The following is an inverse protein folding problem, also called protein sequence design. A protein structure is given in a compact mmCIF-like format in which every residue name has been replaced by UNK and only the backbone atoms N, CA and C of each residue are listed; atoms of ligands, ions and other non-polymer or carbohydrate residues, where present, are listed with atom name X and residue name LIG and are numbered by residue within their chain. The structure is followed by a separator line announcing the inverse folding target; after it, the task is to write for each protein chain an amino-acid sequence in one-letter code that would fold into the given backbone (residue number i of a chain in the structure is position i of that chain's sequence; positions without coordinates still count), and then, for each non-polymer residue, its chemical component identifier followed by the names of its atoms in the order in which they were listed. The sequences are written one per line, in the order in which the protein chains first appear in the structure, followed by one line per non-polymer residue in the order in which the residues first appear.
data_IF_568509205432
#
_entry.id   IF_568509205432
#
_cell.length_a   1.000
_cell.length_b   1.000
_cell.length_c   1.000
_cell.angle_alpha   90.00
_cell.angle_beta   90.00
_cell.angle_gamma   90.00
#
_symmetry.space_group_name_H-M   'P 1'
#
loop_
_entity.id
_entity.type
_entity.pdbx_description
1 polymer ?
#
# COMPACT_ATOMS: atom_id res chain seq x y z
N UNK A 1 19.90 -34.54 15.92
CA UNK A 1 19.19 -34.75 14.48
C UNK A 1 17.76 -35.25 14.46
N UNK A 2 16.56 -33.82 14.29
CA UNK A 2 15.11 -34.33 14.58
C UNK A 2 14.57 -33.99 13.10
N UNK A 3 14.19 -34.25 12.51
CA UNK A 3 13.52 -33.95 11.14
C UNK A 3 11.86 -33.38 11.67
N UNK A 4 11.39 -32.20 12.31
CA UNK A 4 10.39 -32.23 11.96
C UNK A 4 9.32 -32.20 11.01
N UNK A 5 8.45 -32.77 11.09
CA UNK A 5 7.62 -33.11 9.91
C UNK A 5 5.94 -32.59 9.77
N UNK A 6 6.58 -31.38 8.51
CA UNK A 6 5.58 -30.44 8.35
C UNK A 6 4.21 -31.12 8.21
N UNK A 7 3.19 -31.20 8.77
CA UNK A 7 2.19 -31.97 8.46
C UNK A 7 0.72 -31.32 7.42
N UNK A 8 0.89 -31.54 6.16
CA UNK A 8 -0.05 -30.42 5.29
C UNK A 8 -1.20 -31.09 5.51
N UNK A 9 -2.01 -30.20 6.52
CA UNK A 9 -3.85 -30.75 6.61
C UNK A 9 -4.58 -29.78 5.49
N UNK A 10 -4.92 -30.97 4.30
CA UNK A 10 -5.62 -30.19 3.14
C UNK A 10 -7.41 -30.21 4.40
N UNK A 11 -7.84 -28.75 4.27
CA UNK A 11 -9.31 -28.86 5.05
C UNK A 11 -10.11 -28.87 3.70
N UNK A 12 -11.13 -29.42 3.46
CA UNK A 12 -12.20 -29.70 2.38
C UNK A 12 -13.31 -28.34 3.46
N UNK A 13 -13.77 -27.79 2.73
CA UNK A 13 -14.69 -26.32 3.11
C UNK A 13 -16.23 -27.63 2.42
N UNK A 14 -16.74 -28.10 3.08
CA UNK A 14 -18.50 -28.62 3.06
C UNK A 14 -19.52 -27.26 3.67
N UNK A 15 -19.69 -26.84 1.98
CA UNK A 15 -20.73 -25.91 1.73
C UNK A 15 -22.31 -26.37 2.47
N UNK A 16 -22.87 -26.32 2.93
CA UNK A 16 -24.26 -26.55 3.64
C UNK A 16 -25.18 -25.78 3.37
N UNK A 17 -25.43 -25.48 2.08
CA UNK A 17 -26.50 -25.02 0.97
C UNK A 17 -27.90 -25.43 1.66
N UNK A 18 -28.67 -24.29 2.31
CA UNK A 18 -29.83 -24.38 2.91
C UNK A 18 -30.81 -24.15 2.09
N UNK A 19 -31.06 -25.48 1.23
CA UNK A 19 -32.42 -25.56 -0.05
C UNK A 19 -33.69 -26.04 0.67
N UNK A 20 -34.57 -25.50 0.36
CA UNK A 20 -36.02 -24.98 0.85
C UNK A 20 -36.82 -26.24 0.74
N UNK A 21 -38.37 -26.38 1.52
CA UNK A 21 -39.32 -26.42 1.89
C UNK A 21 -40.08 -27.86 0.12
N UNK A 22 -40.19 -29.00 1.09
CA UNK A 22 -40.98 -30.10 0.59
C UNK A 22 -41.56 -30.97 1.04
N UNK A 23 -42.71 -31.07 2.21
CA UNK A 23 -43.11 -32.40 2.77
C UNK A 23 -43.24 -33.43 2.23
N UNK A 24 -42.66 -34.25 3.16
CA UNK A 24 -43.51 -35.77 3.11
C UNK A 24 -43.37 -36.50 3.97
N UNK A 25 -44.60 -37.36 4.88
CA UNK A 25 -44.06 -37.75 6.01
C UNK A 25 -43.32 -39.07 5.83
N UNK A 26 -42.21 -39.96 6.52
CA UNK A 26 -41.94 -41.23 7.09
C UNK A 26 -41.65 -41.33 7.95
N UNK A 27 -41.66 -42.34 8.79
CA UNK A 27 -42.07 -43.04 9.57
C UNK A 27 -40.58 -43.17 10.56
N UNK A 28 -40.88 -43.14 12.12
CA UNK A 28 -39.47 -43.28 12.43
C UNK A 28 -39.03 -44.79 12.67
N UNK A 29 -37.37 -44.93 12.21
CA UNK A 29 -36.53 -45.66 12.28
C UNK A 29 -35.55 -45.59 13.40
N UNK A 30 -35.74 -46.21 14.63
CA UNK A 30 -35.14 -46.21 15.82
C UNK A 30 -33.74 -46.78 15.52
N UNK A 31 -32.57 -46.30 15.43
CA UNK A 31 -31.53 -46.52 16.04
C UNK A 31 -30.92 -45.77 16.59
N UNK A 32 -30.64 -46.40 18.25
CA UNK A 32 -30.12 -46.44 19.02
C UNK A 32 -28.59 -46.35 19.13
N UNK A 33 -27.82 -44.96 18.77
CA UNK A 33 -26.40 -45.30 18.96
C UNK A 33 -26.17 -43.87 19.96
N UNK A 34 -25.41 -44.32 21.06
CA UNK A 34 -25.53 -43.11 21.98
C UNK A 34 -23.76 -42.95 21.81
N UNK A 35 -23.75 -41.78 21.14
CA UNK A 35 -22.23 -40.91 21.27
C UNK A 35 -22.07 -39.87 21.26
N UNK A 36 -22.28 -38.94 22.43
CA UNK A 36 -22.59 -37.60 22.93
C UNK A 36 -20.94 -37.62 22.82
N UNK A 37 -19.93 -36.77 21.60
CA UNK A 37 -18.95 -36.08 21.47
C UNK A 37 -19.47 -34.80 21.78
N UNK A 38 -19.93 -33.98 22.20
CA UNK A 38 -19.85 -32.02 22.05
C UNK A 38 -18.78 -32.02 21.85
N UNK A 39 -18.13 -32.39 20.49
CA UNK A 39 -16.53 -31.48 20.08
C UNK A 39 -17.06 -30.31 19.56
N UNK A 40 -17.06 -29.17 20.31
CA UNK A 40 -17.14 -27.78 19.57
C UNK A 40 -16.53 -27.68 18.34
N UNK A 41 -17.22 -27.59 17.00
CA UNK A 41 -16.78 -27.27 15.63
C UNK A 41 -15.27 -26.48 15.70
N UNK A 42 -14.15 -27.17 15.08
CA UNK A 42 -13.03 -26.53 15.17
C UNK A 42 -13.19 -25.84 14.27
N UNK A 43 -13.02 -24.40 14.16
CA UNK A 43 -13.51 -23.91 12.93
C UNK A 43 -12.04 -23.39 12.95
N UNK A 44 -11.09 -23.95 11.51
CA UNK A 44 -10.02 -23.67 10.81
C UNK A 44 -9.77 -22.75 10.52
N UNK A 45 -9.16 -21.63 11.05
CA UNK A 45 -8.88 -20.24 9.79
C UNK A 45 -8.46 -20.92 8.81
N UNK A 46 -9.01 -20.55 7.59
CA UNK A 46 -8.31 -20.77 6.01
C UNK A 46 -7.45 -19.35 5.94
N UNK A 47 -6.06 -19.93 5.67
CA UNK A 47 -4.94 -19.05 5.66
C UNK A 47 -5.17 -18.62 4.07
N UNK A 48 -5.62 -19.60 3.35
CA UNK A 48 -5.92 -19.12 1.77
C UNK A 48 -6.80 -17.70 1.64
N UNK A 49 -8.21 -17.74 2.69
CA UNK A 49 -8.93 -16.63 2.59
C UNK A 49 -8.15 -15.26 2.98
N UNK A 50 -7.78 -15.19 4.10
CA UNK A 50 -6.59 -13.97 4.31
C UNK A 50 -5.87 -13.54 3.59
N UNK A 51 -5.33 -14.44 2.78
CA UNK A 51 -3.91 -14.39 1.54
C UNK A 51 -4.57 -13.79 0.36
N UNK A 52 -5.79 -14.24 0.06
CA UNK A 52 -6.99 -13.84 -0.92
C UNK A 52 -7.53 -12.58 -0.78
N UNK A 53 -7.72 -12.26 0.39
CA UNK A 53 -7.45 -10.71 0.33
C UNK A 53 -7.23 -9.38 0.72
N UNK A 54 -5.73 -9.80 -0.46
CA UNK A 54 -5.01 -8.88 -0.63
C UNK A 54 -4.33 -9.61 -1.84
N UNK A 55 -4.80 -10.31 -2.62
CA UNK A 55 -4.43 -11.11 -3.71
C UNK A 55 -4.98 -10.26 -4.78
N UNK A 56 -6.01 -9.56 -4.92
CA UNK A 56 -6.55 -8.72 -5.55
C UNK A 56 -5.98 -7.11 -5.91
N UNK A 57 -5.09 -6.94 -4.94
CA UNK A 57 -4.86 -5.81 -4.60
C UNK A 57 -3.02 -5.69 -5.05
N UNK A 58 -2.31 -5.01 -6.55
CA UNK A 58 -1.53 -4.95 -6.78
C UNK A 58 -0.09 -3.87 -6.04
N UNK A 59 -0.96 -2.71 -5.85
CA UNK A 59 -0.17 -1.99 -4.77
C UNK A 59 -1.22 -1.44 -3.55
N UNK A 60 -0.26 -1.18 -2.60
CA UNK A 60 -1.13 -0.48 -1.73
C UNK A 60 -0.59 0.64 -1.13
N UNK A 61 -1.26 1.62 -0.90
CA UNK A 61 -0.79 3.45 -0.93
C UNK A 61 -1.46 2.92 0.90
N UNK A 62 -0.56 3.45 1.62
CA UNK A 62 -0.81 4.17 3.03
C UNK A 62 -1.10 5.29 3.65
N UNK A 63 0.39 6.01 2.99
CA UNK A 63 0.15 7.25 3.81
C UNK A 63 -0.02 7.98 2.26
N UNK A 64 0.18 9.49 2.21
CA UNK A 64 0.50 10.70 1.14
C UNK A 64 0.85 11.51 1.84
N UNK A 65 1.87 12.48 1.14
CA UNK A 65 2.51 13.92 1.75
C UNK A 65 2.14 14.45 0.08
N UNK A 66 0.85 15.64 0.15
CA UNK A 66 0.64 16.93 -0.34
C UNK A 66 1.66 18.19 0.11
N UNK A 67 2.00 18.36 -1.40
CA UNK A 67 3.08 19.38 -1.37
C UNK A 67 2.62 20.76 -2.07
N UNK A 68 2.99 22.04 -2.18
CA UNK A 68 3.06 22.97 -2.43
C UNK A 68 4.25 24.02 -2.49
N UNK A 69 4.81 24.46 -3.27
CA UNK A 69 6.74 24.71 -3.99
C UNK A 69 6.01 26.10 -4.57
N UNK A 70 7.36 26.79 -4.72
CA UNK A 70 7.64 27.92 -5.07
C UNK A 70 8.91 27.39 -6.07
N UNK A 71 9.15 27.50 -7.60
CA UNK A 71 10.25 27.11 -7.87
C UNK A 71 10.85 28.04 -8.49
N UNK A 72 12.03 28.45 -8.49
CA UNK A 72 12.90 29.76 -9.43
C UNK A 72 13.29 28.92 -10.56
N UNK A 73 12.90 29.32 -11.38
CA UNK A 73 13.85 29.15 -13.02
C UNK A 73 14.40 29.97 -13.50
N UNK A 74 15.70 29.97 -13.77
CA UNK A 74 16.69 30.80 -14.15
C UNK A 74 17.45 30.29 -15.46
N UNK A 75 17.60 30.85 -16.18
CA UNK A 75 18.11 30.79 -17.83
C UNK A 75 18.92 31.75 -17.99
N UNK A 76 20.46 31.50 -17.96
CA UNK A 76 21.83 32.37 -18.03
C UNK A 76 20.99 33.01 -19.75
N UNK A 77 21.76 33.93 -19.93
CA UNK A 77 21.43 34.80 -20.89
C UNK A 77 22.75 34.64 -21.68
N UNK A 78 22.32 35.09 -22.89
CA UNK A 78 23.65 34.78 -24.43
C UNK A 78 25.11 35.55 -24.08
N UNK A 79 25.87 34.42 -23.43
CA UNK A 79 27.18 35.71 -23.39
C UNK A 79 28.09 35.73 -24.94
N UNK A 80 28.37 37.04 -24.84
CA UNK A 80 29.28 37.51 -26.24
C UNK A 80 30.19 38.02 -25.75
N UNK A 81 31.81 37.62 -26.11
CA UNK A 81 32.74 37.94 -25.53
C UNK A 81 32.76 38.10 -24.21
N UNK A 82 31.98 37.35 -23.27
CA UNK A 82 31.99 37.03 -22.14
C UNK A 82 31.44 37.78 -21.14
N UNK A 83 30.60 38.99 -22.29
CA UNK A 83 29.90 39.71 -21.47
C UNK A 83 28.01 39.64 -21.40
N UNK A 84 27.26 39.17 -20.39
CA UNK A 84 25.78 39.04 -20.72
C UNK A 84 25.38 40.26 -22.07
N UNK A 85 24.41 39.20 -23.05
CA UNK A 85 23.74 40.72 -23.51
C UNK A 85 22.54 40.65 -22.91
N UNK A 86 21.83 41.67 -22.57
CA UNK A 86 21.06 42.32 -21.37
C UNK A 86 19.24 42.38 -22.31
N UNK A 87 18.90 41.26 -21.86
CA UNK A 87 17.49 41.18 -22.29
C UNK A 87 17.40 39.53 -22.69
N UNK A 88 18.35 38.50 -22.69
CA UNK A 88 18.32 37.08 -23.06
C UNK A 88 18.62 36.22 -21.94
N UNK A 89 18.70 36.62 -20.64
CA UNK A 89 18.22 36.26 -19.21
C UNK A 89 17.00 35.85 -19.17
N UNK A 90 16.32 34.74 -18.41
CA UNK A 90 14.75 34.51 -18.25
C UNK A 90 14.71 34.37 -16.66
N UNK A 91 13.89 34.57 -16.54
CA UNK A 91 13.46 34.34 -15.11
C UNK A 91 12.23 34.02 -14.77
N UNK A 92 11.91 33.05 -13.74
CA UNK A 92 10.30 32.15 -13.85
C UNK A 92 10.09 31.97 -12.29
N UNK A 93 9.14 32.65 -11.57
CA UNK A 93 8.52 32.14 -10.09
C UNK A 93 7.32 30.98 -11.18
N UNK A 94 7.46 29.60 -10.57
CA UNK A 94 6.65 28.49 -10.96
C UNK A 94 6.16 28.44 -9.27
N UNK A 95 5.15 28.42 -9.71
CA UNK A 95 4.16 27.66 -8.13
C UNK A 95 3.49 26.38 -8.57
N UNK A 96 3.92 25.37 -7.93
CA UNK A 96 2.95 24.04 -8.38
C UNK A 96 2.70 22.91 -6.88
N UNK A 97 1.69 22.46 -6.75
CA UNK A 97 1.42 21.20 -6.00
C UNK A 97 1.44 20.00 -6.93
N UNK A 98 1.44 19.20 -5.47
CA UNK A 98 1.78 17.60 -5.80
C UNK A 98 1.33 16.84 -4.64
N UNK A 99 1.68 15.10 -4.58
CA UNK A 99 1.57 14.54 -4.48
C UNK A 99 2.54 13.56 -3.96
N UNK A 100 3.25 13.14 -2.77
CA UNK A 100 3.72 11.79 -3.00
C UNK A 100 3.46 10.44 -2.13
N UNK A 101 3.29 9.42 -2.66
CA UNK A 101 2.38 8.29 -2.00
C UNK A 101 3.52 7.40 -1.33
N UNK A 102 2.92 6.56 -0.28
CA UNK A 102 4.40 5.93 0.22
C UNK A 102 3.21 4.32 0.39
N UNK A 103 3.83 3.21 0.37
CA UNK A 103 3.19 1.99 0.95
C UNK A 103 3.98 0.93 0.40
N UNK A 104 3.12 -0.27 -0.53
CA UNK A 104 3.69 -1.54 -0.70
C UNK A 104 3.25 -1.49 -2.08
N UNK A 105 4.83 -1.83 -2.80
CA UNK A 105 4.22 -1.93 -4.28
C UNK A 105 3.79 -3.37 -4.90
N UNK A 106 4.15 -4.11 -3.62
CA UNK A 106 3.69 -5.52 -4.49
C UNK A 106 2.96 -6.52 -3.23
N UNK A 107 1.78 -6.40 -2.93
CA UNK A 107 1.25 -6.83 -1.91
C UNK A 107 1.06 -7.98 -1.83
N UNK A 108 1.23 -8.97 -3.21
CA UNK A 108 1.40 -10.35 -3.59
C UNK A 108 2.62 -11.10 -2.63
N UNK A 109 3.43 -10.72 -1.63
CA UNK A 109 4.61 -10.96 -1.68
C UNK A 109 3.95 -10.69 0.40
N UNK A 110 2.60 -10.38 0.65
CA UNK A 110 2.58 -10.62 2.12
C UNK A 110 2.53 -11.97 2.07
N UNK A 111 2.85 -12.57 3.25
CA UNK A 111 2.73 -14.15 3.93
C UNK A 111 1.78 -14.11 4.70
N UNK A 112 0.90 -14.84 5.20
CA UNK A 112 0.31 -15.21 5.83
C UNK A 112 0.39 -16.85 6.97
N UNK A 113 0.62 -16.95 8.41
CA UNK A 113 0.84 -18.03 8.78
C UNK A 113 -0.15 -17.93 9.98
N UNK A 114 -0.55 -19.23 10.42
CA UNK A 114 -1.68 -19.12 11.15
C UNK A 114 -1.26 -20.02 12.40
N UNK A 115 -1.02 -19.73 13.42
CA UNK A 115 -1.04 -20.69 14.64
C UNK A 115 -2.20 -21.35 15.29
N UNK A 116 -2.88 -22.20 14.69
CA UNK A 116 -4.18 -22.56 15.58
C UNK A 116 -4.03 -23.11 17.13
N UNK A 117 -3.34 -23.63 17.59
CA UNK A 117 -2.71 -24.02 18.75
C UNK A 117 -2.66 -22.89 19.61
N UNK A 118 -1.93 -21.65 19.23
CA UNK A 118 -1.25 -20.28 20.04
C UNK A 118 -2.65 -18.97 19.20
N UNK A 119 -3.54 -19.70 18.76
CA UNK A 119 -4.33 -18.50 18.47
C UNK A 119 -4.03 -17.28 17.99
N UNK A 120 -2.57 -17.58 16.95
CA UNK A 120 -1.90 -16.47 16.70
C UNK A 120 -1.97 -16.43 15.21
N UNK A 121 -2.43 -15.16 14.56
CA UNK A 121 -1.97 -15.01 12.78
C UNK A 121 -1.12 -14.49 12.75
N UNK A 122 0.40 -14.62 12.15
CA UNK A 122 1.23 -13.42 11.92
C UNK A 122 1.19 -13.20 10.20
N UNK A 123 0.95 -12.12 9.83
CA UNK A 123 0.83 -11.25 8.68
C UNK A 123 2.74 -10.92 8.58
N UNK A 124 3.79 -11.64 7.60
CA UNK A 124 4.41 -10.55 6.82
C UNK A 124 4.56 -9.97 6.25
N UNK A 125 4.69 -8.64 6.30
CA UNK A 125 4.35 -7.71 4.78
C UNK A 125 5.79 -7.13 3.96
N UNK A 126 5.99 -7.04 3.28
CA UNK A 126 7.02 -5.88 2.78
C UNK A 126 6.66 -4.55 3.22
N UNK A 127 8.11 -4.22 3.07
CA UNK A 127 8.95 -3.10 3.05
C UNK A 127 8.41 -1.74 2.62
N UNK A 128 8.32 -1.07 3.22
CA UNK A 128 7.03 0.53 2.51
C UNK A 128 8.20 1.20 1.94
N UNK A 129 7.54 1.68 1.16
CA UNK A 129 8.45 2.23 -0.14
C UNK A 129 7.93 3.35 -0.84
N UNK A 130 8.38 4.79 -1.56
CA UNK A 130 7.83 5.48 -2.13
C UNK A 130 7.48 4.74 -3.48
N UNK A 131 5.69 4.71 -3.89
CA UNK A 131 5.34 4.46 -4.36
C UNK A 131 4.71 5.64 -5.89
N UNK A 132 5.14 6.96 -5.66
CA UNK A 132 4.91 7.44 -6.34
C UNK A 132 5.40 9.06 -6.06
N UNK A 133 6.11 9.79 -7.36
CA UNK A 133 5.99 11.34 -6.48
C UNK A 133 5.51 11.55 -7.84
N UNK A 134 4.17 12.91 -7.79
CA UNK A 134 4.10 13.37 -8.92
C UNK A 134 3.64 15.11 -8.72
N UNK A 135 3.77 15.74 -9.72
CA UNK A 135 3.58 16.98 -9.69
C UNK A 135 2.01 17.09 -10.46
N UNK A 136 0.57 17.93 -10.32
CA UNK A 136 -0.07 18.07 -10.93
C UNK A 136 -0.09 19.28 -11.73
N UNK A 137 -0.34 18.55 -12.85
CA UNK A 137 0.28 19.81 -14.30
C UNK A 137 -0.93 20.77 -14.35
N UNK A 138 -2.22 20.75 -13.90
CA UNK A 138 -3.09 21.70 -13.51
C UNK A 138 -2.99 22.90 -12.67
N UNK A 139 -2.01 22.20 -11.87
CA UNK A 139 -1.43 23.51 -10.54
C UNK A 139 -0.44 24.35 -10.67
N UNK A 140 0.37 23.96 -12.14
CA UNK A 140 1.68 24.94 -12.40
C UNK A 140 0.93 26.30 -12.77
N UNK A 141 1.35 27.17 -12.23
CA UNK A 141 0.81 28.93 -12.01
C UNK A 141 2.62 29.14 -12.55
N UNK A 142 2.65 29.95 -13.69
CA UNK A 142 4.14 31.04 -13.63
C UNK A 142 3.69 32.58 -13.04
N UNK A 143 4.67 32.81 -11.96
CA UNK A 143 4.41 34.01 -11.90
C UNK A 143 5.20 35.43 -11.93
N UNK A 144 5.41 36.20 -12.62
CA UNK A 144 6.93 36.88 -12.57
C UNK A 144 7.51 36.91 -13.86
N UNK A 145 7.39 37.05 -14.93
CA UNK A 145 7.97 36.78 -16.61
C UNK A 145 9.00 38.20 -16.56
N UNK A 146 9.99 37.43 -16.71
CA UNK A 146 11.38 38.79 -17.12
C UNK A 146 10.93 38.54 -18.70
N UNK A 147 10.50 39.31 -19.62
CA UNK A 147 10.59 38.87 -20.74
C UNK A 147 11.68 39.05 -21.80
N UNK A 148 11.89 37.41 -22.17
CA UNK A 148 13.69 37.57 -23.61
C UNK A 148 12.65 37.30 -24.41
N UNK A 149 13.20 38.42 -25.22
CA UNK A 149 12.53 38.25 -26.66
C UNK A 149 13.48 37.23 -27.56
N UNK A 150 14.26 36.48 -26.52
CA UNK A 150 15.47 35.50 -27.32
C UNK A 150 14.85 34.01 -27.17
N UNK A 151 14.86 33.77 -25.95
CA UNK A 151 14.23 32.51 -25.32
C UNK A 151 12.88 32.20 -25.37
N UNK A 152 12.65 30.87 -26.05
CA UNK A 152 11.42 30.63 -26.03
C UNK A 152 11.53 29.78 -24.79
N UNK A 153 10.67 28.81 -23.74
CA UNK A 153 10.68 27.94 -23.31
C UNK A 153 10.44 26.62 -24.19
N UNK A 154 11.79 25.60 -24.16
CA UNK A 154 11.35 24.61 -24.40
C UNK A 154 10.73 23.40 -23.80
N UNK A 155 9.85 23.08 -24.28
CA UNK A 155 8.60 21.90 -23.32
C UNK A 155 9.67 20.71 -22.64
N UNK A 156 10.65 20.63 -23.18
CA UNK A 156 11.97 19.75 -23.09
C UNK A 156 12.69 20.04 -21.09
N UNK A 157 13.04 20.94 -21.17
CA UNK A 157 13.42 21.50 -20.35
C UNK A 157 12.23 22.03 -18.80
N UNK A 158 11.45 21.97 -19.16
CA UNK A 158 10.02 21.97 -18.26
C UNK A 158 9.65 20.85 -17.68
N UNK A 159 9.65 19.89 -18.17
CA UNK A 159 9.13 18.18 -18.23
C UNK A 159 11.08 17.91 -17.00
N UNK A 160 11.97 18.35 -17.48
CA UNK A 160 13.33 17.97 -16.93
C UNK A 160 12.84 18.93 -15.36
N UNK A 161 12.63 20.18 -15.47
CA UNK A 161 12.62 20.43 -14.39
C UNK A 161 11.68 19.92 -13.34
N UNK A 162 10.55 19.56 -13.91
CA UNK A 162 9.44 18.72 -13.04
C UNK A 162 9.67 17.66 -12.43
N UNK A 163 10.55 16.81 -13.84
CA UNK A 163 10.78 15.81 -12.79
C UNK A 163 11.99 15.91 -11.68
N UNK A 164 12.98 16.66 -11.69
CA UNK A 164 13.61 17.12 -10.51
C UNK A 164 13.06 17.23 -9.13
N UNK A 165 11.94 18.23 -9.29
CA UNK A 165 11.14 18.92 -8.24
C UNK A 165 10.46 17.39 -7.65
N UNK A 166 9.81 17.01 -8.41
CA UNK A 166 9.05 15.35 -7.94
C UNK A 166 10.39 14.61 -7.12
N UNK A 167 11.23 14.28 -7.80
CA UNK A 167 12.64 13.75 -6.73
C UNK A 167 12.50 14.53 -5.45
N UNK A 168 13.25 15.14 -5.83
CA UNK A 168 13.00 16.30 -4.44
C UNK A 168 12.30 16.49 -3.21
N UNK A 169 10.71 16.32 -3.77
CA UNK A 169 9.48 16.51 -3.58
C UNK A 169 9.68 14.59 -2.38
N UNK A 170 9.73 13.60 -3.10
CA UNK A 170 10.47 12.91 -2.71
C UNK A 170 10.94 12.51 -1.56
N UNK A 171 12.40 13.09 -1.43
CA UNK A 171 13.32 13.08 -0.80
C UNK A 171 12.96 14.07 0.85
N UNK A 172 12.28 14.99 0.53
CA UNK A 172 11.43 16.14 1.48
C UNK A 172 10.23 15.14 2.19
N UNK A 173 9.61 14.65 1.44
CA UNK A 173 8.32 13.67 1.91
C UNK A 173 9.02 12.71 3.32
N UNK A 174 10.03 12.22 2.43
CA UNK A 174 11.04 10.85 3.47
C UNK A 174 11.25 11.59 4.71
N UNK A 175 11.86 13.00 4.19
CA UNK A 175 12.72 13.30 5.54
C UNK A 175 11.81 14.12 6.19
N UNK A 176 10.44 13.92 6.66
CA UNK A 176 9.42 14.67 7.15
C UNK A 176 8.57 13.24 7.39
N UNK A 177 9.20 12.15 7.68
CA UNK A 177 8.67 10.90 8.05
C UNK A 177 7.57 9.85 7.03
N UNK A 178 7.36 10.45 5.73
CA UNK A 178 6.19 9.50 5.61
C UNK A 178 6.09 8.48 5.55
N UNK A 179 7.56 7.57 5.53
CA UNK A 179 7.68 6.18 5.11
C UNK A 179 7.39 5.54 6.83
N UNK A 180 7.77 6.44 7.77
CA UNK A 180 7.21 5.74 9.56
C UNK A 180 5.80 5.77 9.68
N UNK A 181 4.82 6.86 8.99
CA UNK A 181 3.72 7.54 9.30
C UNK A 181 3.16 5.76 8.23
N UNK A 182 3.58 5.39 6.87
CA UNK A 182 2.93 4.68 6.11
C UNK A 182 2.77 3.27 6.93
N UNK A 183 4.26 2.91 7.37
CA UNK A 183 4.50 1.93 7.87
C UNK A 183 3.13 2.11 9.23
N UNK A 184 2.98 2.80 9.92
CA UNK A 184 2.27 2.57 10.99
C UNK A 184 0.56 2.26 10.70
N UNK A 185 0.27 2.79 9.66
CA UNK A 185 -1.31 2.74 8.93
C UNK A 185 -0.95 1.84 8.21
N UNK A 186 0.18 1.01 7.71
CA UNK A 186 0.11 -0.48 6.98
C UNK A 186 -0.23 -1.26 8.25
N UNK A 187 -0.09 -0.57 9.03
CA UNK A 187 -0.17 -2.04 10.70
C UNK A 187 -1.74 -2.37 10.51
N UNK A 188 -2.17 -1.04 11.07
CA UNK A 188 -3.85 -0.68 10.86
C UNK A 188 -4.39 -1.33 9.83
N UNK A 189 -4.39 -0.74 8.65
CA UNK A 189 -4.63 -1.77 7.66
C UNK A 189 -5.00 -3.28 7.53
N UNK A 190 -3.77 -3.63 7.40
CA UNK A 190 -3.91 -5.20 7.72
C UNK A 190 -4.56 -6.29 8.76
N UNK A 191 -4.21 -5.43 10.19
CA UNK A 191 -5.25 -5.61 11.27
C UNK A 191 -6.52 -5.51 10.89
N UNK A 192 -6.86 -4.85 10.44
CA UNK A 192 -8.31 -4.49 10.01
C UNK A 192 -9.33 -5.61 9.13
N UNK A 193 -8.38 -5.64 8.26
CA UNK A 193 -8.19 -6.66 6.92
C UNK A 193 -8.58 -7.84 7.86
N UNK A 194 -7.40 -8.68 8.07
CA UNK A 194 -7.29 -10.14 8.77
C UNK A 194 -8.52 -10.27 10.05
N UNK A 195 -9.00 -8.95 10.39
CA UNK A 195 -10.36 -9.45 11.53
C UNK A 195 -11.23 -9.00 11.08
N UNK A 196 -11.78 -8.80 9.60
CA UNK A 196 -12.83 -8.31 8.99
C UNK A 196 -12.95 -9.58 8.33
N UNK A 197 -11.50 -10.39 7.98
CA UNK A 197 -11.91 -11.86 6.99
C UNK A 197 -12.30 -12.53 8.53
N UNK A 198 -11.55 -12.51 9.66
CA UNK A 198 -11.64 -13.67 10.45
C UNK A 198 -13.39 -13.71 11.30
N UNK A 199 -14.17 -12.60 11.04
CA UNK A 199 -15.25 -12.28 11.50
C UNK A 199 -15.57 -12.38 13.00
N UNK A 200 -16.08 -13.56 13.22
CA UNK A 200 -16.75 -14.03 14.84
C UNK A 200 -15.57 -14.40 15.34
N UNK A 201 -14.92 -14.77 14.67
CA UNK A 201 -13.29 -15.71 15.20
C UNK A 201 -12.47 -14.36 15.50
N UNK A 202 -12.49 -13.33 14.96
CA UNK A 202 -11.14 -12.20 15.37
C UNK A 202 -10.83 -12.14 16.80
N UNK A 203 -12.15 -12.36 17.90
CA UNK A 203 -11.96 -11.85 19.19
C UNK A 203 -10.96 -13.54 20.01
N UNK A 204 -10.78 -14.61 19.28
CA UNK A 204 -10.08 -15.24 19.38
C UNK A 204 -8.62 -15.86 18.78
N UNK A 205 -8.26 -14.88 17.94
CA UNK A 205 -7.16 -14.93 17.49
C UNK A 205 -6.28 -13.38 17.86
N UNK A 206 -4.89 -13.57 18.31
CA UNK A 206 -4.17 -12.71 18.62
C UNK A 206 -3.73 -11.67 16.80
N UNK A 207 -4.01 -10.93 16.46
CA UNK A 207 -3.53 -10.25 15.04
C UNK A 207 -2.27 -9.88 15.33
N UNK A 208 -0.78 -10.41 15.21
CA UNK A 208 0.90 -9.98 14.71
C UNK A 208 1.39 -9.81 13.32
N UNK A 209 1.58 -8.48 13.22
CA UNK A 209 2.01 -7.44 11.94
C UNK A 209 3.60 -7.48 11.80
N UNK A 210 3.97 -8.30 11.16
CA UNK A 210 5.49 -8.21 11.34
C UNK A 210 6.37 -7.59 9.67
N UNK A 211 6.83 -6.08 10.39
CA UNK A 211 7.12 -5.08 9.52
C UNK A 211 8.82 -4.92 8.96
N UNK A 212 9.03 -5.16 8.40
CA UNK A 212 10.74 -5.17 8.19
C UNK A 212 11.41 -3.79 8.72
N UNK A 213 12.69 -3.62 8.79
CA UNK A 213 13.03 -1.92 8.60
C UNK A 213 12.88 -1.05 7.83
N UNK A 214 12.34 -0.08 8.07
CA UNK A 214 12.24 1.02 6.52
C UNK A 214 13.67 0.66 6.37
N UNK A 215 13.73 0.83 4.83
CA UNK A 215 14.81 1.45 4.13
C UNK A 215 16.04 2.82 4.62
N UNK A 216 17.07 2.11 4.93
CA UNK A 216 18.07 2.73 5.25
C UNK A 216 18.02 4.33 4.16
N UNK A 217 18.11 5.57 4.80
CA UNK A 217 17.73 6.93 4.07
C UNK A 217 19.22 7.03 3.28
#
# INVERSE_FOLDING_TARGET
MGFSTVAKVVASVAIAGAGFVGGMKAAPVFGVGSGDQGGEPVVTVDTTLVKNSFADIGELATESYNFTQVGKYSEEGTKVFGMEVPGTSAHYLITYSGEVKAGVADVSRIQVEVDETGHVVTVTVPAVEILSASIDPASVETYDQSFSIVNQIEVGEVTTFLADREAAAADEAVSKGLLDKAQGRLEDVVKKQVNAVLGDQASKYEVRVVLPPPPAP
#
